data_IF_972104647367
#
_entry.id   IF_972104647367
#
_cell.length_a   1.000
_cell.length_b   1.000
_cell.length_c   1.000
_cell.angle_alpha   90.00
_cell.angle_beta   90.00
_cell.angle_gamma   90.00
#
_symmetry.space_group_name_H-M   'P 1'
#
loop_
_entity.id
_entity.type
_entity.pdbx_description
1 polymer ?
#
# COMPACT_ATOMS: atom_id res chain seq x y z
N UNK A 1 -8.61 -6.56 11.25
CA UNK A 1 -8.04 -5.20 12.16
C UNK A 1 -7.35 -4.27 11.68
N UNK A 2 -8.20 -3.18 11.13
CA UNK A 2 -8.02 -2.14 10.36
C UNK A 2 -8.22 -0.93 10.97
N UNK A 3 -8.47 -0.93 12.21
CA UNK A 3 -8.51 0.18 13.20
C UNK A 3 -7.86 1.01 13.69
N UNK A 4 -6.58 0.46 13.84
CA UNK A 4 -5.64 1.05 14.38
C UNK A 4 -4.59 2.34 13.65
N UNK A 5 -4.70 2.51 12.23
CA UNK A 5 -4.10 3.22 11.46
C UNK A 5 -4.64 4.61 11.54
N UNK A 6 -5.90 4.70 12.01
CA UNK A 6 -6.73 5.89 11.56
C UNK A 6 -6.56 6.34 12.94
N UNK A 7 -6.50 6.06 14.11
CA UNK A 7 -6.09 6.01 15.69
C UNK A 7 -4.72 7.25 15.54
N UNK A 8 -3.88 6.37 15.18
CA UNK A 8 -2.37 7.51 15.00
C UNK A 8 -2.67 8.56 14.54
N UNK A 9 -3.42 8.90 13.22
CA UNK A 9 -3.67 10.39 12.68
C UNK A 9 -4.19 11.42 13.55
N UNK A 10 -5.35 11.03 14.34
CA UNK A 10 -6.12 12.31 15.35
C UNK A 10 -4.97 12.46 16.20
N UNK A 11 -3.96 11.77 16.87
CA UNK A 11 -3.39 11.77 18.18
C UNK A 11 -2.05 12.37 17.20
N UNK A 12 -1.55 12.19 16.02
CA UNK A 12 -0.51 13.16 15.76
C UNK A 12 -0.67 14.65 15.60
N UNK A 13 -1.99 14.39 14.88
CA UNK A 13 -2.21 16.06 14.10
C UNK A 13 -2.42 16.68 15.94
N UNK A 14 -3.24 16.37 17.07
CA UNK A 14 -3.41 16.79 18.39
C UNK A 14 -1.72 17.21 19.02
N UNK A 15 -0.58 16.15 18.84
CA UNK A 15 0.42 16.60 18.94
C UNK A 15 1.31 17.52 18.24
N UNK A 16 0.93 18.03 17.04
CA UNK A 16 1.49 19.02 16.36
C UNK A 16 1.31 20.24 16.34
N UNK A 17 -0.26 20.10 15.97
CA UNK A 17 -1.12 21.41 16.54
C UNK A 17 -0.85 22.57 17.61
N UNK A 18 -0.15 21.69 19.11
CA UNK A 18 0.18 22.32 20.05
C UNK A 18 2.17 22.90 19.75
N UNK A 19 2.83 22.51 18.29
CA UNK A 19 4.18 22.51 17.83
C UNK A 19 4.16 24.03 16.99
N UNK A 20 4.09 25.19 17.61
CA UNK A 20 3.95 26.38 16.74
C UNK A 20 4.87 26.43 15.48
N UNK A 21 5.01 25.59 14.15
CA UNK A 21 5.79 25.91 13.19
C UNK A 21 5.04 25.04 12.29
N UNK A 22 3.92 25.98 11.77
CA UNK A 22 2.73 25.08 11.07
C UNK A 22 3.44 24.99 9.42
N UNK A 23 4.53 25.74 8.97
CA UNK A 23 4.54 25.29 7.24
C UNK A 23 5.60 24.50 7.08
N UNK A 24 6.10 23.73 8.25
CA UNK A 24 7.38 22.92 8.47
C UNK A 24 7.06 21.03 8.70
N UNK A 25 5.40 21.45 9.38
CA UNK A 25 4.59 20.47 9.97
C UNK A 25 3.75 19.89 8.43
N UNK A 26 3.57 20.96 7.84
CA UNK A 26 2.06 20.65 6.76
C UNK A 26 3.15 20.25 5.74
N UNK A 27 4.29 20.52 5.05
CA UNK A 27 5.12 20.14 4.33
C UNK A 27 5.63 18.50 4.37
N UNK A 28 5.67 17.97 5.89
CA UNK A 28 6.24 17.00 6.37
C UNK A 28 4.59 16.36 5.88
N UNK A 29 3.89 16.50 6.33
CA UNK A 29 2.85 15.66 6.14
C UNK A 29 2.12 15.81 4.71
N UNK A 30 2.36 16.26 3.60
CA UNK A 30 2.29 16.33 2.42
C UNK A 30 3.06 15.33 1.76
N UNK A 31 4.76 15.53 2.64
CA UNK A 31 5.75 14.14 1.94
C UNK A 31 4.62 13.03 2.33
N UNK A 32 4.37 12.57 3.67
CA UNK A 32 3.75 11.58 4.05
C UNK A 32 2.68 10.69 3.22
N UNK A 33 1.65 11.82 2.96
CA UNK A 33 0.68 11.65 2.43
C UNK A 33 0.94 11.08 0.81
N UNK A 34 1.56 11.80 0.37
CA UNK A 34 1.96 11.43 -0.98
C UNK A 34 2.84 10.44 -1.37
N UNK A 35 3.27 9.54 -0.06
CA UNK A 35 3.83 8.35 0.78
C UNK A 35 3.45 7.26 0.59
N UNK A 36 2.19 7.24 1.35
CA UNK A 36 1.07 6.52 1.33
C UNK A 36 0.18 6.42 0.23
N UNK A 37 0.07 7.39 -0.35
CA UNK A 37 -0.92 7.21 -1.71
C UNK A 37 -0.37 6.64 -2.89
N UNK A 38 1.21 6.82 -3.03
CA UNK A 38 1.77 6.17 -3.86
C UNK A 38 2.29 4.71 -3.71
N UNK A 39 1.97 4.41 -2.55
CA UNK A 39 2.28 3.01 -1.65
C UNK A 39 0.91 2.11 -1.75
N UNK A 40 -0.22 2.82 -1.92
CA UNK A 40 -1.65 1.94 -2.26
C UNK A 40 -1.59 2.40 -3.51
N UNK A 41 -1.30 3.24 -4.45
CA UNK A 41 -1.44 3.05 -5.84
C UNK A 41 -0.54 1.97 -6.45
N UNK A 42 0.51 1.73 -6.02
CA UNK A 42 1.20 0.98 -6.45
C UNK A 42 1.13 -0.49 -6.31
N UNK A 43 0.67 -0.59 -4.94
CA UNK A 43 0.60 -2.06 -4.50
C UNK A 43 -1.01 -2.88 -5.48
N UNK A 44 -2.22 -1.48 -5.60
CA UNK A 44 -3.04 -1.57 -6.32
C UNK A 44 -2.51 -2.35 -7.84
N UNK A 45 -1.30 -1.51 -9.00
CA UNK A 45 -1.18 -2.02 -10.10
C UNK A 45 -0.40 -3.11 -9.63
N UNK A 46 0.51 -3.55 -9.06
CA UNK A 46 1.06 -4.42 -8.88
C UNK A 46 0.31 -5.70 -8.60
N UNK A 47 -0.66 -5.97 -7.78
CA UNK A 47 -2.01 -7.13 -7.55
C UNK A 47 -2.73 -6.56 -9.35
N UNK A 48 -2.80 -5.75 -9.70
CA UNK A 48 -3.51 -6.21 -11.40
C UNK A 48 -2.33 -6.84 -12.04
N UNK A 49 -1.70 -6.44 -12.09
CA UNK A 49 -0.18 -6.95 -13.00
C UNK A 49 -0.42 -8.24 -12.72
N UNK A 50 -0.18 -8.69 -11.03
CA UNK A 50 -0.28 -10.48 -11.03
C UNK A 50 -0.88 -10.94 -11.58
N UNK A 51 -2.71 -10.97 -11.31
CA UNK A 51 -3.69 -11.32 -11.69
C UNK A 51 -3.95 -11.18 -13.29
N UNK A 52 -3.31 -10.53 -14.17
CA UNK A 52 -3.32 -10.71 -15.58
C UNK A 52 -1.98 -11.83 -15.75
N UNK A 53 -0.84 -11.50 -15.51
CA UNK A 53 0.44 -12.82 -15.40
C UNK A 53 -0.74 -14.54 -15.18
N UNK A 54 -1.32 -14.65 -14.34
CA UNK A 54 -1.87 -15.65 -13.52
C UNK A 54 -2.64 -15.68 -14.73
N UNK A 55 -3.63 -14.68 -15.69
CA UNK A 55 -4.93 -15.52 -16.35
C UNK A 55 -3.38 -15.58 -18.31
N UNK A 56 -2.87 -14.95 -17.83
CA UNK A 56 -1.88 -15.36 -19.33
C UNK A 56 -0.97 -17.02 -18.87
N UNK A 57 -1.03 -17.44 -18.15
CA UNK A 57 -0.23 -18.57 -17.61
C UNK A 57 -1.39 -19.48 -17.32
N UNK A 58 -3.01 -19.16 -16.91
CA UNK A 58 -3.67 -20.20 -17.36
C UNK A 58 -4.12 -20.87 -18.28
N UNK A 59 -3.74 -19.83 -19.85
CA UNK A 59 -3.70 -19.51 -21.30
C UNK A 59 -2.96 -20.68 -21.55
N UNK A 60 -1.80 -20.22 -21.37
CA UNK A 60 -0.62 -21.22 -21.79
C UNK A 60 -0.39 -23.03 -20.90
N UNK A 61 -1.06 -22.75 -20.35
CA UNK A 61 -1.15 -24.50 -19.35
C UNK A 61 0.13 -24.47 -18.32
N UNK A 62 0.56 -23.11 -17.95
CA UNK A 62 2.30 -22.56 -17.15
C UNK A 62 1.74 -23.20 -15.78
N UNK A 63 1.26 -24.31 -15.39
CA UNK A 63 1.56 -24.72 -14.34
C UNK A 63 2.48 -23.63 -12.96
N UNK A 64 4.08 -23.68 -13.29
CA UNK A 64 4.91 -23.43 -12.60
C UNK A 64 5.11 -21.89 -12.44
N UNK A 65 4.77 -21.42 -13.64
CA UNK A 65 4.36 -19.77 -13.51
C UNK A 65 3.20 -19.48 -12.60
N UNK A 66 2.15 -20.21 -13.03
CA UNK A 66 0.81 -19.57 -12.13
C UNK A 66 1.23 -19.82 -10.76
N UNK A 67 1.92 -20.97 -10.34
CA UNK A 67 1.92 -20.97 -8.82
C UNK A 67 3.09 -19.45 -8.23
N UNK A 68 4.19 -19.66 -8.88
CA UNK A 68 4.83 -18.66 -8.51
C UNK A 68 3.81 -17.19 -8.34
N UNK A 69 2.92 -16.50 -9.72
CA UNK A 69 2.08 -15.52 -9.17
C UNK A 69 1.20 -15.57 -8.55
N UNK A 70 0.28 -16.83 -8.33
CA UNK A 70 -0.12 -17.06 -7.34
C UNK A 70 0.38 -16.68 -5.92
N UNK A 71 1.70 -17.09 -5.81
CA UNK A 71 2.44 -17.27 -4.24
C UNK A 71 2.95 -15.62 -4.10
N UNK A 72 3.04 -14.56 -5.46
CA UNK A 72 3.55 -13.28 -4.85
C UNK A 72 2.55 -12.64 -4.91
N UNK A 73 0.99 -12.90 -5.34
CA UNK A 73 -0.09 -12.08 -5.35
C UNK A 73 -0.72 -12.46 -4.03
N UNK A 74 -0.69 -13.93 -2.94
CA UNK A 74 -0.66 -14.16 -1.90
C UNK A 74 0.17 -13.14 -1.06
N UNK A 75 1.58 -12.87 -1.25
CA UNK A 75 2.27 -12.24 0.04
C UNK A 75 2.28 -10.68 -0.28
N UNK A 76 1.71 -9.96 -1.37
CA UNK A 76 1.09 -8.72 -1.90
C UNK A 76 0.07 -8.87 -0.81
N UNK A 77 -0.74 -9.81 -0.61
CA UNK A 77 -2.10 -9.61 0.12
C UNK A 77 -2.10 -9.62 1.70
N UNK A 78 -1.02 -10.27 1.41
CA UNK A 78 -0.99 -10.43 3.22
C UNK A 78 -0.26 -9.66 3.86
N UNK A 79 -1.17 -8.98 4.91
CA UNK A 79 -1.05 -8.02 6.09
C UNK A 79 0.58 -8.36 6.60
N UNK A 80 1.50 -7.58 6.39
CA UNK A 80 2.84 -7.87 7.32
C UNK A 80 2.35 -7.26 8.77
#
# INVERSE_FOLDING_TARGET
MEMDKQYSYADFLKAMGQAGKESSAENLLNEIYLDMFLNIVHREQSSNRLLALIDETLDQKDKAAFMEYTAALHQLNSPK
#
